data_IF_175446487615
#
_entry.id   IF_175446487615
#
_cell.length_a   1.000
_cell.length_b   1.000
_cell.length_c   1.000
_cell.angle_alpha   90.00
_cell.angle_beta   90.00
_cell.angle_gamma   90.00
#
_symmetry.space_group_name_H-M   'P 1'
#
loop_
_entity.id
_entity.type
_entity.pdbx_description
1 polymer ?
#
# COMPACT_ATOMS: atom_id res chain seq x y z
N UNK A 1 28.51 40.53 18.87
CA UNK A 1 28.55 39.17 19.47
C UNK A 1 27.29 38.20 19.93
N UNK A 2 27.19 37.29 19.03
CA UNK A 2 26.37 36.33 19.37
C UNK A 2 25.23 36.31 18.23
N UNK A 3 25.64 36.08 16.77
CA UNK A 3 24.42 35.22 16.29
C UNK A 3 23.75 34.33 16.78
N UNK A 4 22.38 33.94 16.66
CA UNK A 4 21.35 33.01 17.05
C UNK A 4 20.87 32.90 15.78
N UNK A 5 20.87 32.12 14.74
CA UNK A 5 20.61 31.18 13.60
C UNK A 5 19.33 30.38 13.50
N UNK A 6 18.32 30.62 12.63
CA UNK A 6 17.22 30.53 12.23
C UNK A 6 17.09 28.97 11.88
N UNK A 7 17.12 28.20 12.15
CA UNK A 7 16.95 26.99 12.64
C UNK A 7 15.48 26.50 11.40
N UNK A 8 15.79 26.66 10.84
CA UNK A 8 14.68 26.53 9.58
C UNK A 8 15.98 24.91 8.47
N UNK A 9 15.61 23.72 9.38
CA UNK A 9 16.28 22.70 9.04
C UNK A 9 15.09 22.30 8.01
N UNK A 10 15.85 22.07 6.53
CA UNK A 10 14.92 21.87 5.30
C UNK A 10 14.20 20.96 5.67
N UNK A 11 12.56 21.28 5.74
CA UNK A 11 11.89 20.30 5.67
C UNK A 11 11.65 20.26 3.76
N UNK A 12 12.22 18.67 3.20
CA UNK A 12 12.20 18.13 1.73
C UNK A 12 11.38 18.60 1.04
N UNK A 13 11.03 18.79 0.08
CA UNK A 13 10.05 19.00 -1.07
C UNK A 13 8.83 18.34 -0.65
N UNK A 14 7.71 18.57 -0.77
CA UNK A 14 6.58 18.39 -0.30
C UNK A 14 6.09 16.65 -1.21
N UNK A 15 6.12 15.48 -0.43
CA UNK A 15 5.18 13.96 -1.15
C UNK A 15 4.87 14.37 -2.34
N UNK A 16 4.91 14.12 -2.90
CA UNK A 16 4.08 14.06 -4.30
C UNK A 16 3.26 13.09 -4.68
N UNK A 17 1.42 13.36 -4.30
CA UNK A 17 1.03 12.63 -4.28
C UNK A 17 0.58 11.37 -5.41
N UNK A 18 0.88 12.42 -6.52
CA UNK A 18 0.68 11.55 -7.95
C UNK A 18 1.34 10.14 -7.67
N UNK A 19 2.67 10.15 -7.62
CA UNK A 19 3.54 8.86 -7.37
C UNK A 19 3.22 8.06 -6.25
N UNK A 20 2.63 8.64 -5.33
CA UNK A 20 2.03 7.36 -4.47
C UNK A 20 0.56 6.73 -4.81
N UNK A 21 -0.10 7.09 -5.56
CA UNK A 21 -0.88 6.66 -6.59
C UNK A 21 -0.98 5.85 -7.45
N UNK A 22 0.30 6.21 -7.96
CA UNK A 22 0.55 5.17 -9.53
C UNK A 22 1.77 3.96 -8.53
N UNK A 23 2.31 3.87 -7.74
CA UNK A 23 2.97 3.32 -6.96
C UNK A 23 1.86 1.97 -6.38
N UNK A 24 0.74 2.47 -5.64
CA UNK A 24 -0.49 1.27 -5.56
C UNK A 24 -1.59 0.90 -6.67
N UNK A 25 -1.57 2.10 -7.23
CA UNK A 25 -1.93 1.44 -8.60
C UNK A 25 -1.33 0.00 -9.40
N UNK A 26 0.05 0.60 -9.65
CA UNK A 26 0.94 -0.77 -9.83
C UNK A 26 0.71 -2.23 -8.85
N UNK A 27 1.00 -1.66 -7.80
CA UNK A 27 0.48 -3.05 -7.28
C UNK A 27 -0.28 -3.40 -6.80
N UNK A 28 -1.82 -2.91 -6.91
CA UNK A 28 -2.60 -3.73 -7.28
C UNK A 28 -3.18 -4.62 -8.45
N UNK A 29 -2.91 -3.87 -9.83
CA UNK A 29 -2.66 -4.62 -10.48
C UNK A 29 -2.04 -5.82 -10.69
N UNK A 30 -0.47 -5.87 -10.22
CA UNK A 30 0.49 -6.93 -9.92
C UNK A 30 0.22 -8.33 -9.40
N UNK A 31 -0.62 -7.34 -7.78
CA UNK A 31 -1.09 -8.19 -7.22
C UNK A 31 -2.33 -9.26 -7.75
N UNK A 32 -3.42 -8.57 -8.58
CA UNK A 32 -4.07 -9.13 -9.53
C UNK A 32 -3.28 -10.28 -10.46
N UNK A 33 -2.74 -9.55 -11.56
CA UNK A 33 -1.78 -10.43 -12.25
C UNK A 33 -1.13 -12.01 -11.68
N UNK A 34 -0.68 -12.08 -10.90
CA UNK A 34 0.33 -12.82 -10.68
C UNK A 34 0.66 -13.32 -8.84
N UNK A 35 -0.70 -12.58 -8.01
CA UNK A 35 -0.44 -12.87 -6.40
C UNK A 35 0.65 -12.40 -5.80
N UNK A 36 0.57 -12.48 -4.33
CA UNK A 36 1.31 -12.09 -3.58
C UNK A 36 3.15 -12.57 -3.62
N UNK A 37 2.79 -13.75 -4.00
CA UNK A 37 4.31 -14.79 -3.65
C UNK A 37 5.39 -13.88 -4.87
N UNK A 38 4.88 -13.75 -6.02
CA UNK A 38 5.59 -13.26 -7.21
C UNK A 38 5.55 -11.91 -7.62
N UNK A 39 4.57 -10.90 -6.39
CA UNK A 39 5.08 -9.52 -6.20
C UNK A 39 6.39 -9.17 -6.27
N UNK A 40 7.08 -8.42 -7.13
CA UNK A 40 8.62 -7.58 -6.45
C UNK A 40 8.29 -6.13 -6.86
N UNK A 41 8.92 -5.53 -5.73
CA UNK A 41 9.11 -3.98 -6.01
C UNK A 41 10.27 -3.65 -6.93
N UNK A 42 10.50 -4.50 -7.78
CA UNK A 42 11.54 -3.82 -8.99
C UNK A 42 10.49 -3.83 -10.20
N UNK A 43 9.38 -4.83 -10.21
CA UNK A 43 8.35 -4.88 -11.15
C UNK A 43 7.18 -3.66 -10.81
N UNK A 44 6.81 -3.35 -9.19
CA UNK A 44 6.16 -2.27 -8.74
C UNK A 44 6.95 -1.20 -9.82
N UNK A 45 8.20 -0.93 -9.14
CA UNK A 45 9.16 0.21 -9.87
C UNK A 45 8.52 0.54 -11.35
N UNK A 46 8.97 -0.83 -12.13
CA UNK A 46 8.86 -0.64 -13.46
C UNK A 46 7.58 -0.44 -13.92
N UNK A 47 6.38 -0.78 -13.11
CA UNK A 47 5.15 -0.38 -13.68
C UNK A 47 4.82 0.75 -13.85
N UNK A 48 4.99 1.49 -12.57
CA UNK A 48 4.87 2.43 -11.53
C UNK A 48 5.81 4.06 -12.39
N UNK A 49 6.65 3.69 -13.61
CA UNK A 49 7.28 4.47 -13.97
C UNK A 49 8.58 5.34 -13.48
N UNK A 50 9.14 4.26 -11.82
CA UNK A 50 9.71 5.08 -10.85
C UNK A 50 10.82 3.68 -10.18
N UNK A 51 11.32 4.43 -9.16
CA UNK A 51 12.83 3.12 -8.67
C UNK A 51 12.38 2.86 -7.42
N UNK A 52 12.83 1.90 -6.84
CA UNK A 52 12.48 1.06 -6.05
C UNK A 52 13.31 1.86 -4.78
N UNK A 53 14.19 2.51 -4.84
CA UNK A 53 14.57 3.74 -3.74
C UNK A 53 13.39 4.41 -3.56
N UNK A 54 12.96 4.83 -4.77
CA UNK A 54 11.56 6.22 -4.39
C UNK A 54 10.80 5.20 -3.72
N UNK A 55 10.07 4.03 -4.01
CA UNK A 55 9.49 3.15 -3.45
C UNK A 55 9.56 3.06 -1.39
N UNK A 56 10.89 2.48 -1.32
CA UNK A 56 11.23 2.32 0.32
C UNK A 56 11.28 3.72 0.58
N UNK A 57 11.58 5.14 0.05
CA UNK A 57 11.34 6.03 0.81
C UNK A 57 10.13 6.12 1.30
N UNK A 58 8.88 5.67 0.87
CA UNK A 58 7.71 5.90 0.78
C UNK A 58 6.89 4.64 1.42
N UNK A 59 7.37 3.81 1.16
CA UNK A 59 6.74 2.52 1.94
C UNK A 59 8.33 1.95 2.82
N UNK A 60 8.11 1.50 3.83
CA UNK A 60 9.38 0.41 4.39
C UNK A 60 9.03 -0.94 4.51
N UNK A 61 8.44 -1.17 3.87
CA UNK A 61 8.44 -2.70 3.04
C UNK A 61 7.25 -2.79 2.40
N UNK A 62 7.84 -4.20 1.41
CA UNK A 62 6.77 -4.92 0.37
C UNK A 62 5.29 -5.04 0.87
N UNK A 63 4.97 -5.70 2.45
CA UNK A 63 3.71 -5.86 3.49
C UNK A 63 3.00 -4.63 3.20
N UNK A 64 3.73 -3.33 3.74
CA UNK A 64 3.38 -2.28 3.88
C UNK A 64 2.59 -1.72 2.88
N UNK A 65 3.40 -1.60 1.77
CA UNK A 65 3.20 -0.95 0.30
C UNK A 65 1.71 -2.40 -0.10
N UNK A 66 1.75 -3.97 0.57
CA UNK A 66 0.26 -4.20 0.10
C UNK A 66 -0.95 -3.71 0.73
N UNK A 67 -0.41 -3.91 2.57
CA UNK A 67 -1.22 -3.04 3.28
C UNK A 67 -2.36 -2.12 2.12
N UNK A 68 -1.76 -1.07 1.86
CA UNK A 68 -2.20 0.30 0.98
C UNK A 68 -2.86 -0.29 0.18
N UNK A 69 -2.37 -1.19 -0.64
CA UNK A 69 -2.70 -1.64 -2.16
C UNK A 69 -4.26 -2.02 -1.77
N UNK A 70 -4.50 -3.24 -0.73
CA UNK A 70 -5.47 -4.21 -0.93
C UNK A 70 -6.57 -3.26 -0.03
N UNK A 71 -6.34 -2.57 1.28
CA UNK A 71 -7.03 -1.83 1.91
C UNK A 71 -7.14 -0.34 1.74
N UNK A 72 -7.12 0.29 -0.06
CA UNK A 72 -7.55 1.22 -0.47
C UNK A 72 -9.01 1.47 0.49
N UNK A 73 -8.86 2.28 0.99
CA UNK A 73 -9.81 3.26 1.75
C UNK A 73 -10.98 3.96 0.99
N UNK A 74 -11.03 3.12 0.34
CA UNK A 74 -12.45 3.68 -0.91
C UNK A 74 -13.64 2.63 -0.77
N UNK A 75 -13.97 2.78 0.90
CA UNK A 75 -15.32 2.62 0.76
C UNK A 75 -16.09 1.08 0.89
N UNK A 76 -15.35 -0.10 0.36
CA UNK A 76 -16.51 -0.91 -0.04
C UNK A 76 -16.63 -2.66 0.81
N UNK A 77 -15.51 -2.52 1.80
CA UNK A 77 -15.35 -3.99 2.21
C UNK A 77 -15.67 -3.82 4.27
N UNK A 78 -16.85 -3.00 4.39
CA UNK A 78 -17.33 -2.88 5.87
C UNK A 78 -18.09 -4.17 6.04
N UNK A 79 -17.48 -5.67 6.47
CA UNK A 79 -17.91 -6.45 6.88
C UNK A 79 -19.01 -6.19 7.94
N UNK A 80 -20.27 -6.04 7.37
CA UNK A 80 -21.73 -5.65 8.27
C UNK A 80 -21.41 -5.73 10.18
N UNK A 81 -21.28 -4.90 11.02
CA UNK A 81 -21.22 -4.85 12.45
C UNK A 81 -22.35 -5.68 12.85
N UNK A 82 -22.46 -7.04 13.16
CA UNK A 82 -23.75 -7.98 13.04
C UNK A 82 -24.21 -7.62 14.67
N UNK A 83 -23.33 -7.47 15.20
CA UNK A 83 -23.16 -7.28 17.15
C UNK A 83 -22.43 -8.62 17.87
N UNK A 84 -21.84 -9.40 16.87
CA UNK A 84 -21.13 -10.82 17.00
C UNK A 84 -19.48 -10.32 16.73
N UNK A 85 -18.97 -10.21 17.16
CA UNK A 85 -17.26 -9.68 16.99
C UNK A 85 -16.43 -10.96 16.51
N UNK A 86 -16.67 -12.42 16.64
CA UNK A 86 -16.62 -13.23 16.80
C UNK A 86 -16.68 -13.71 15.01
N UNK A 87 -18.31 -13.54 14.64
CA UNK A 87 -18.74 -14.20 13.27
C UNK A 87 -18.11 -13.04 12.50
N UNK A 88 -18.11 -11.52 12.76
CA UNK A 88 -17.31 -10.83 11.89
C UNK A 88 -16.22 -10.61 11.60
N UNK A 89 -15.11 -11.13 12.91
CA UNK A 89 -13.77 -11.25 12.43
C UNK A 89 -14.17 -12.22 11.56
N UNK A 90 -14.25 -13.52 11.54
CA UNK A 90 -14.49 -14.83 10.90
C UNK A 90 -14.86 -14.93 9.31
N UNK A 91 -15.50 -13.77 9.41
CA UNK A 91 -15.48 -13.48 8.18
C UNK A 91 -15.44 -12.42 7.24
N UNK A 92 -14.48 -11.79 8.33
CA UNK A 92 -13.18 -11.28 7.64
C UNK A 92 -11.65 -11.53 7.11
N UNK A 93 -11.85 -12.56 7.65
CA UNK A 93 -10.85 -13.69 7.50
C UNK A 93 -11.01 -14.24 6.52
N UNK A 94 -12.32 -15.37 6.40
CA UNK A 94 -12.62 -15.84 4.90
C UNK A 94 -12.65 -15.15 3.98
N UNK A 95 -13.23 -13.94 4.04
CA UNK A 95 -12.78 -13.19 3.00
C UNK A 95 -11.76 -13.02 2.59
N UNK A 96 -10.57 -12.31 3.37
CA UNK A 96 -9.70 -12.24 3.24
C UNK A 96 -8.92 -13.28 2.45
N UNK A 97 -8.70 -14.68 3.29
CA UNK A 97 -8.12 -15.88 2.89
C UNK A 97 -8.82 -15.89 1.04
N UNK A 98 -10.09 -16.07 0.90
CA UNK A 98 -10.51 -16.22 -0.35
C UNK A 98 -9.87 -15.06 -1.76
N UNK A 99 -10.23 -13.70 -1.22
CA UNK A 99 -9.49 -12.93 -2.15
C UNK A 99 -7.94 -13.45 -2.05
N UNK A 100 -7.19 -13.72 -1.30
CA UNK A 100 -5.48 -13.93 -1.35
C UNK A 100 -5.68 -15.47 -2.23
N UNK A 101 -6.09 -16.25 -2.11
CA UNK A 101 -6.45 -17.59 -2.73
C UNK A 101 -7.09 -17.61 -4.35
N UNK A 102 -7.84 -17.07 -4.62
CA UNK A 102 -7.91 -17.01 -6.03
C UNK A 102 -6.87 -16.56 -7.16
N UNK A 103 -6.95 -17.09 -8.00
CA UNK A 103 -5.46 -17.22 -8.81
C UNK A 103 -6.86 -16.16 -10.27
N UNK A 104 -6.37 -14.66 -10.54
CA UNK A 104 -6.92 -14.00 -11.11
C UNK A 104 -7.04 -14.60 -12.85
N UNK A 105 -8.98 -14.95 -13.04
CA UNK A 105 -9.19 -15.18 -14.58
C UNK A 105 -8.51 -14.29 -15.29
#
# INVERSE_FOLDING_TARGET
>A
MGDVKNDQSSAGRPRDPRLDAAIVDATVELLTERGYNELSLAAVAERAETTTAAIYRRYGSKSELVTKAVFRTDGDDVVADTGDLEADLATMIRWSVEKLQRPAA
#
